data_IF_171681381817
#
_entry.id   IF_171681381817
#
_cell.length_a   1.000
_cell.length_b   1.000
_cell.length_c   1.000
_cell.angle_alpha   90.00
_cell.angle_beta   90.00
_cell.angle_gamma   90.00
#
_symmetry.space_group_name_H-M   'P 1'
#
loop_
_entity.id
_entity.type
_entity.pdbx_description
1 polymer ?
#
# COMPACT_ATOMS: atom_id res chain seq x y z
N UNK A 1 0.87 -5.50 22.72
CA UNK A 1 0.07 -5.56 21.68
C UNK A 1 0.14 -3.88 21.18
N UNK A 2 1.35 -3.20 21.12
CA UNK A 2 1.34 -2.39 20.66
C UNK A 2 1.84 -2.24 19.24
N UNK A 3 2.45 -3.64 18.88
CA UNK A 3 2.72 -4.30 17.62
C UNK A 3 2.03 -4.31 16.39
N UNK A 4 1.08 -4.27 16.74
CA UNK A 4 -0.23 -5.06 15.97
C UNK A 4 -1.07 -4.00 15.16
N UNK A 5 -1.07 -4.31 14.44
CA UNK A 5 -1.89 -3.09 13.58
C UNK A 5 -3.38 -3.52 13.25
N UNK A 6 -4.05 -2.25 13.09
CA UNK A 6 -5.50 -2.07 13.06
C UNK A 6 -6.08 -1.95 11.81
N UNK A 7 -7.55 -2.54 11.41
CA UNK A 7 -8.62 -1.90 10.32
C UNK A 7 -9.83 -1.76 10.70
N UNK A 8 -10.81 -1.40 9.64
CA UNK A 8 -12.13 -1.37 10.25
C UNK A 8 -12.29 -3.42 9.48
N UNK A 9 -11.95 -3.82 8.13
CA UNK A 9 -12.74 -4.66 7.83
C UNK A 9 -11.71 -5.89 7.08
N UNK A 10 -11.83 -7.09 7.39
CA UNK A 10 -10.99 -7.83 6.58
C UNK A 10 -11.86 -8.54 5.69
N UNK A 11 -11.29 -9.33 4.72
CA UNK A 11 -12.19 -10.27 3.67
C UNK A 11 -11.01 -10.97 3.41
N UNK A 12 -11.31 -12.49 3.39
CA UNK A 12 -10.42 -13.42 2.84
C UNK A 12 -11.41 -14.12 2.23
N UNK A 13 -10.77 -14.64 1.15
CA UNK A 13 -11.00 -15.27 -0.41
C UNK A 13 -10.23 -16.97 -0.33
N UNK A 14 -10.78 -17.62 -0.87
CA UNK A 14 -9.69 -18.97 -1.39
C UNK A 14 -8.56 -18.47 -2.42
N UNK A 15 -8.68 -17.16 -2.80
CA UNK A 15 -7.83 -16.87 -3.80
C UNK A 15 -7.02 -15.12 -3.69
N UNK A 16 -7.64 -14.38 -2.55
CA UNK A 16 -7.70 -12.85 -2.31
C UNK A 16 -7.22 -12.60 -0.79
N UNK A 17 -6.71 -11.71 -0.20
CA UNK A 17 -6.86 -11.05 1.46
C UNK A 17 -7.11 -9.69 0.99
N UNK A 18 -8.22 -9.34 1.58
CA UNK A 18 -8.53 -7.62 1.03
C UNK A 18 -8.73 -7.11 2.84
N UNK A 19 -7.95 -5.85 2.81
CA UNK A 19 -7.68 -5.43 4.32
C UNK A 19 -8.16 -3.96 3.52
N UNK A 20 -9.28 -3.16 4.02
CA UNK A 20 -10.23 -1.97 4.12
C UNK A 20 -9.87 -1.14 5.41
N UNK A 21 -10.05 0.01 4.92
CA UNK A 21 -9.71 1.28 6.02
C UNK A 21 -8.76 0.79 7.15
N UNK A 22 -7.65 0.78 6.75
CA UNK A 22 -6.23 0.51 7.68
C UNK A 22 -6.16 1.53 8.45
N UNK A 23 -5.79 1.45 9.76
CA UNK A 23 -5.48 2.70 10.82
C UNK A 23 -4.08 3.11 11.23
N UNK A 24 -3.41 2.84 9.92
CA UNK A 24 -2.04 3.61 9.66
C UNK A 24 -1.83 4.98 9.42
N UNK A 25 -1.07 5.67 10.01
CA UNK A 25 -1.07 7.08 10.08
C UNK A 25 -0.75 7.47 8.61
N UNK A 26 -1.66 8.59 8.61
CA UNK A 26 -1.50 9.10 6.97
C UNK A 26 -0.19 9.59 6.32
N UNK A 27 0.63 10.27 7.20
CA UNK A 27 1.92 10.72 6.69
C UNK A 27 2.86 9.83 6.74
N UNK A 28 3.03 8.83 7.43
CA UNK A 28 3.64 7.19 7.50
C UNK A 28 3.33 6.64 5.90
N UNK A 29 1.93 6.83 5.48
CA UNK A 29 1.51 6.00 4.07
C UNK A 29 2.06 6.94 2.89
N UNK A 30 1.52 8.38 2.94
CA UNK A 30 1.94 9.32 2.00
C UNK A 30 3.66 9.43 1.62
N UNK A 31 5.00 9.25 3.18
CA UNK A 31 5.83 8.73 2.72
C UNK A 31 6.30 7.75 1.70
N UNK A 32 5.43 6.71 2.76
CA UNK A 32 5.72 5.05 1.94
C UNK A 32 5.64 5.56 0.39
N UNK A 33 4.15 5.87 0.22
CA UNK A 33 4.32 6.12 -1.06
C UNK A 33 5.15 7.57 -2.10
N UNK A 34 5.62 8.34 -1.76
CA UNK A 34 7.00 8.86 -2.30
C UNK A 34 8.08 8.24 -1.94
N UNK A 35 8.74 7.40 -1.50
CA UNK A 35 9.34 6.48 -2.00
C UNK A 35 9.35 5.62 -2.52
N UNK A 36 8.51 4.90 -3.16
CA UNK A 36 8.08 4.27 -4.17
C UNK A 36 7.62 4.66 -5.54
N UNK A 37 7.27 5.79 -5.28
CA UNK A 37 7.46 6.99 -6.60
C UNK A 37 9.02 6.96 -7.00
N UNK A 38 9.99 7.37 -6.15
CA UNK A 38 11.19 7.72 -6.59
C UNK A 38 12.30 6.27 -7.00
N UNK A 39 11.65 5.29 -6.24
CA UNK A 39 12.02 3.93 -6.89
C UNK A 39 11.70 3.75 -8.19
N UNK A 40 10.33 3.94 -8.45
CA UNK A 40 10.45 3.46 -10.00
C UNK A 40 10.74 4.43 -10.89
N UNK A 41 10.80 6.15 -10.47
CA UNK A 41 12.12 6.47 -11.46
C UNK A 41 13.19 6.36 -11.79
N UNK A 42 13.97 5.67 -10.86
CA UNK A 42 15.21 5.00 -10.51
C UNK A 42 15.16 3.97 -11.51
N UNK A 43 14.18 3.62 -11.57
CA UNK A 43 14.41 2.04 -11.90
C UNK A 43 14.57 1.59 -13.58
N UNK A 44 15.38 0.73 -14.41
CA UNK A 44 15.60 0.32 -15.61
C UNK A 44 14.70 -0.38 -15.77
N UNK A 45 14.34 -1.27 -14.88
CA UNK A 45 13.39 -3.01 -15.44
C UNK A 45 12.23 -2.40 -15.51
N UNK A 46 11.39 -2.63 -16.68
CA UNK A 46 10.01 -2.61 -16.92
C UNK A 46 9.56 -3.22 -15.82
N UNK A 47 9.42 -4.75 -15.48
CA UNK A 47 9.12 -5.03 -14.50
C UNK A 47 9.84 -4.91 -12.89
N UNK A 48 10.03 -4.23 -12.65
CA UNK A 48 10.37 -4.01 -11.63
C UNK A 48 9.16 -2.36 -11.03
N UNK A 49 9.43 -1.53 -12.45
CA UNK A 49 8.29 -0.69 -12.59
C UNK A 49 6.90 -1.17 -12.39
N UNK A 50 6.51 -2.00 -13.16
CA UNK A 50 4.95 -2.78 -12.86
C UNK A 50 4.58 -3.58 -11.56
N UNK A 51 5.95 -4.22 -11.03
CA UNK A 51 5.81 -4.41 -9.92
C UNK A 51 5.96 -3.51 -8.36
N UNK A 52 6.51 -2.68 -8.49
CA UNK A 52 6.75 -1.08 -7.83
C UNK A 52 5.23 -0.02 -8.10
N UNK A 53 4.79 -0.16 -9.23
CA UNK A 53 3.12 0.08 -9.89
C UNK A 53 2.01 -0.17 -8.74
N UNK A 54 2.24 -1.85 -9.06
CA UNK A 54 1.34 -2.62 -8.43
C UNK A 54 1.12 -2.34 -6.90
N UNK A 55 2.35 -2.15 -5.99
CA UNK A 55 2.30 -2.16 -4.67
C UNK A 55 2.32 -0.41 -4.26
N UNK A 56 2.62 0.63 -5.18
CA UNK A 56 1.84 1.83 -5.08
C UNK A 56 0.52 1.70 -4.85
N UNK A 57 -0.76 0.93 -5.98
CA UNK A 57 -1.72 1.04 -6.31
C UNK A 57 -2.38 0.44 -5.09
N UNK A 58 -1.80 -0.68 -4.31
CA UNK A 58 -2.37 -0.87 -3.50
C UNK A 58 -2.24 -0.70 -1.92
N UNK A 59 -1.73 0.60 -2.03
CA UNK A 59 -0.72 1.12 -0.43
C UNK A 59 -2.12 2.62 -0.60
N UNK A 60 -2.21 2.94 -2.00
CA UNK A 60 -2.95 4.09 -2.27
C UNK A 60 -4.59 4.42 -1.82
N UNK A 61 -4.54 2.92 -2.80
CA UNK A 61 -5.97 2.17 -2.26
C UNK A 61 -6.79 2.30 -1.28
N UNK A 62 -5.67 2.04 -0.04
CA UNK A 62 -6.75 1.78 1.26
C UNK A 62 -6.99 2.82 2.20
N UNK A 63 -6.04 4.05 1.50
CA UNK A 63 -6.05 5.62 1.89
C UNK A 63 -8.10 5.81 2.01
N UNK A 64 -8.74 5.62 2.21
CA UNK A 64 -9.59 6.18 2.33
C UNK A 64 -10.27 7.85 2.02
N UNK A 65 -9.76 7.95 0.59
CA UNK A 65 -9.73 9.44 0.63
C UNK A 65 -11.78 9.89 1.08
N UNK A 66 -11.57 11.03 1.76
CA UNK A 66 -12.99 11.63 2.49
C UNK A 66 -14.40 10.80 2.51
#
# INVERSE_FOLDING_TARGET
FEMLGTCKKVTISKDDTVILDGAGEKKSIEERCAQIRSAIESSTSDYDKEKLQERLAKISGGVAVL
#
